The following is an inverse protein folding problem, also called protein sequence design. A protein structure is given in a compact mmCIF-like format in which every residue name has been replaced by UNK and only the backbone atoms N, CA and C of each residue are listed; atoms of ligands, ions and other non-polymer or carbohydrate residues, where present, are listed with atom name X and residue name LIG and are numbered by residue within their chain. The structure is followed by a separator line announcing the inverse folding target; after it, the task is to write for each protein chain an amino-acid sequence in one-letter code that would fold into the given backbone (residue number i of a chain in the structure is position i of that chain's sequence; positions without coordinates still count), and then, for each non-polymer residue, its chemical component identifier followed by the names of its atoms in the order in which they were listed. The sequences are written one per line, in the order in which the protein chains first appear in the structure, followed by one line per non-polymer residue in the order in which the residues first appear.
data_IF_473632939007
#
_entry.id   IF_473632939007
#
_cell.length_a   1.000
_cell.length_b   1.000
_cell.length_c   1.000
_cell.angle_alpha   90.00
_cell.angle_beta   90.00
_cell.angle_gamma   90.00
#
_symmetry.space_group_name_H-M   'P 1'
#
loop_
_entity.id
_entity.type
_entity.pdbx_description
1 polymer ?
#
# COMPACT_ATOMS: atom_id res chain seq x y z
N UNK A 1 -29.11 9.45 46.27
CA UNK A 1 -29.83 9.39 45.94
C UNK A 1 -30.43 8.18 44.76
N UNK A 2 -30.57 6.91 44.91
CA UNK A 2 -31.17 6.09 43.95
C UNK A 2 -32.52 6.35 43.43
N UNK A 3 -32.97 6.52 42.05
CA UNK A 3 -34.19 6.21 41.90
C UNK A 3 -34.58 5.12 41.45
N UNK A 4 -35.45 3.74 42.33
CA UNK A 4 -36.10 2.63 42.17
C UNK A 4 -37.20 2.85 41.14
N UNK A 5 -36.77 2.53 39.68
CA UNK A 5 -37.88 2.12 38.96
C UNK A 5 -38.32 0.68 39.09
N UNK A 6 -39.23 0.65 39.78
CA UNK A 6 -40.31 -0.69 39.83
C UNK A 6 -41.15 -0.62 38.25
N UNK A 7 -41.12 -1.83 37.59
CA UNK A 7 -42.15 -1.63 36.79
C UNK A 7 -43.34 -2.82 37.71
N UNK A 8 -44.09 -2.00 37.60
CA UNK A 8 -45.17 -3.24 38.33
C UNK A 8 -46.07 -3.20 36.94
N UNK A 9 -45.81 -4.64 37.37
CA UNK A 9 -46.80 -5.86 35.87
C UNK A 9 -48.41 -5.77 36.70
N UNK A 10 -48.98 -5.28 35.70
CA UNK A 10 -50.32 -5.03 35.90
C UNK A 10 -51.05 -6.51 36.06
N UNK A 11 -51.43 -7.09 37.49
CA UNK A 11 -52.15 -8.19 36.94
C UNK A 11 -53.43 -7.56 37.33
N UNK A 12 -54.07 -7.97 36.39
CA UNK A 12 -55.82 -8.25 36.50
C UNK A 12 -56.45 -8.90 35.32
N UNK A 13 -56.89 -9.83 35.05
CA UNK A 13 -57.91 -10.43 34.00
C UNK A 13 -58.63 -12.01 34.80
N UNK A 14 -60.01 -11.72 35.09
CA UNK A 14 -61.07 -12.20 35.79
C UNK A 14 -61.37 -13.90 35.27
N UNK A 15 -61.27 -14.49 36.28
CA UNK A 15 -61.86 -15.95 36.11
C UNK A 15 -62.95 -15.80 36.07
N UNK A 16 -63.54 -16.17 34.16
CA UNK A 16 -64.93 -17.12 33.52
C UNK A 16 -64.57 -17.02 32.06
N UNK A 17 -64.72 -18.01 31.83
CA UNK A 17 -64.74 -18.66 30.91
C UNK A 17 -63.51 -19.33 30.01
N UNK A 18 -62.76 -20.53 30.17
CA UNK A 18 -61.60 -21.35 30.01
C UNK A 18 -60.69 -20.67 28.23
N UNK A 19 -59.41 -20.31 28.92
CA UNK A 19 -58.60 -20.03 27.77
C UNK A 19 -57.59 -21.34 28.19
N UNK A 20 -57.59 -22.20 27.62
CA UNK A 20 -56.19 -22.67 27.54
C UNK A 20 -54.87 -22.70 27.66
N UNK A 21 -54.60 -21.43 28.14
CA UNK A 21 -53.17 -21.17 28.31
C UNK A 21 -52.31 -22.36 28.42
N UNK A 22 -51.80 -22.73 27.65
CA UNK A 22 -50.91 -23.98 27.51
C UNK A 22 -49.39 -23.31 27.59
N UNK A 23 -49.07 -23.64 29.15
CA UNK A 23 -47.91 -23.23 30.07
C UNK A 23 -47.20 -24.39 29.29
N UNK A 24 -45.88 -23.69 28.71
CA UNK A 24 -45.11 -24.38 27.93
C UNK A 24 -44.40 -25.30 28.95
N UNK A 25 -44.25 -26.47 28.23
CA UNK A 25 -43.62 -27.30 29.06
C UNK A 25 -41.80 -27.42 29.46
N UNK A 26 -41.17 -27.36 30.49
CA UNK A 26 -39.94 -27.39 31.19
C UNK A 26 -39.28 -28.12 30.01
N UNK A 27 -39.66 -29.33 29.04
CA UNK A 27 -39.18 -30.22 28.61
C UNK A 27 -39.19 -30.02 27.46
N UNK A 28 -39.96 -29.47 26.52
CA UNK A 28 -40.13 -28.11 26.05
C UNK A 28 -39.11 -26.99 25.20
N UNK A 29 -38.67 -26.36 26.62
CA UNK A 29 -37.84 -25.02 26.17
C UNK A 29 -36.52 -26.04 26.55
N UNK A 30 -36.40 -26.84 27.05
CA UNK A 30 -34.81 -28.07 27.22
C UNK A 30 -34.40 -28.47 26.07
N UNK A 31 -35.32 -28.86 25.19
CA UNK A 31 -35.16 -29.30 23.97
C UNK A 31 -34.59 -28.08 23.08
N UNK A 32 -35.08 -27.11 23.04
CA UNK A 32 -35.01 -26.04 21.92
C UNK A 32 -33.43 -25.41 22.90
N UNK A 33 -33.54 -25.25 24.39
CA UNK A 33 -31.88 -24.66 24.34
C UNK A 33 -30.99 -26.12 23.67
N UNK A 34 -31.49 -27.29 23.75
CA UNK A 34 -30.08 -28.40 23.26
C UNK A 34 -30.27 -28.08 21.52
N UNK A 35 -31.08 -27.70 21.38
CA UNK A 35 -31.17 -27.81 19.39
C UNK A 35 -30.00 -26.16 19.59
N UNK A 36 -30.34 -25.43 19.99
CA UNK A 36 -30.18 -23.86 19.68
C UNK A 36 -28.37 -24.22 20.16
N UNK A 37 -28.09 -24.50 21.17
CA UNK A 37 -26.95 -24.99 21.75
C UNK A 37 -26.05 -26.05 20.34
N UNK A 38 -26.57 -27.04 19.97
CA UNK A 38 -25.93 -27.60 18.88
C UNK A 38 -25.68 -26.57 17.34
N UNK A 39 -27.06 -25.78 17.25
CA UNK A 39 -26.57 -24.48 16.37
C UNK A 39 -25.46 -23.85 16.29
N UNK A 40 -25.38 -23.19 17.48
CA UNK A 40 -24.37 -22.57 17.91
C UNK A 40 -23.19 -23.04 17.86
N UNK A 41 -23.04 -24.19 18.40
CA UNK A 41 -21.56 -25.04 18.30
C UNK A 41 -21.21 -24.94 16.70
N UNK A 42 -21.83 -25.66 15.26
CA UNK A 42 -22.14 -25.53 14.13
C UNK A 42 -21.47 -24.30 13.47
N UNK A 43 -22.20 -23.05 13.75
CA UNK A 43 -21.73 -21.62 13.35
C UNK A 43 -20.53 -21.12 13.46
N UNK A 44 -19.97 -21.68 14.84
CA UNK A 44 -18.58 -20.74 15.18
C UNK A 44 -17.65 -21.44 14.53
N UNK A 45 -17.23 -22.95 14.00
CA UNK A 45 -16.59 -23.83 13.46
C UNK A 45 -16.48 -23.39 11.60
N UNK A 46 -17.55 -22.85 11.43
CA UNK A 46 -17.44 -21.90 10.01
C UNK A 46 -16.70 -20.49 10.69
N UNK A 47 -16.01 -19.78 11.54
CA UNK A 47 -15.08 -18.69 11.26
C UNK A 47 -14.19 -19.24 10.41
N UNK A 48 -14.35 -18.22 9.01
CA UNK A 48 -13.95 -18.51 7.60
C UNK A 48 -12.50 -18.70 7.83
N UNK A 49 -12.11 -19.95 7.54
CA UNK A 49 -10.27 -20.24 7.26
C UNK A 49 -10.19 -19.36 5.75
N UNK A 50 -9.39 -18.27 5.80
CA UNK A 50 -9.07 -18.07 4.85
C UNK A 50 -8.03 -18.94 3.71
N UNK A 51 -8.46 -19.64 2.48
CA UNK A 51 -7.82 -20.05 2.38
C UNK A 51 -6.54 -19.29 1.08
N UNK A 52 -5.49 -20.32 1.15
CA UNK A 52 -3.88 -19.27 0.45
C UNK A 52 -4.33 -18.68 -1.09
N UNK A 53 -5.75 -18.98 -1.69
CA UNK A 53 -6.17 -18.25 -2.99
C UNK A 53 -6.59 -16.69 -2.35
N UNK A 54 -7.68 -17.41 -1.36
CA UNK A 54 -8.30 -15.88 -0.96
C UNK A 54 -7.40 -14.55 0.08
N UNK A 55 -6.34 -15.29 0.29
CA UNK A 55 -5.58 -13.98 1.11
C UNK A 55 -4.19 -13.76 -0.04
N UNK A 56 -4.62 -14.55 -1.38
CA UNK A 56 -3.42 -13.77 -2.69
C UNK A 56 -4.67 -12.77 -3.55
N UNK A 57 -5.64 -12.86 -3.55
CA UNK A 57 -6.90 -12.20 -4.04
C UNK A 57 -7.10 -10.77 -2.86
N UNK A 58 -6.52 -11.40 -1.60
CA UNK A 58 -6.60 -9.75 -0.53
C UNK A 58 -5.62 -9.16 -0.96
N UNK A 59 -4.27 -9.77 -1.49
CA UNK A 59 -2.85 -8.91 -1.15
C UNK A 59 -3.13 -8.61 -2.73
N UNK A 60 -3.48 -9.11 -3.93
CA UNK A 60 -3.54 -8.21 -5.06
C UNK A 60 -4.30 -6.64 -5.10
N UNK A 61 -5.84 -7.57 -4.35
CA UNK A 61 -6.30 -6.14 -4.37
C UNK A 61 -6.02 -4.63 -3.27
N UNK A 62 -5.45 -5.00 -2.25
CA UNK A 62 -4.84 -3.90 -1.66
C UNK A 62 -3.81 -3.86 -1.98
N UNK A 63 -2.71 -4.39 -2.97
CA UNK A 63 -1.82 -3.67 -3.54
C UNK A 63 -2.05 -2.88 -5.36
N UNK A 64 -3.10 -2.93 -5.51
CA UNK A 64 -3.45 -2.28 -6.34
C UNK A 64 -4.25 -0.90 -6.29
N UNK A 65 -4.60 -0.83 -4.40
CA UNK A 65 -4.59 0.47 -3.99
C UNK A 65 -4.08 0.93 -3.96
N UNK A 66 -2.82 0.28 -3.39
CA UNK A 66 -1.67 1.00 -2.59
C UNK A 66 -0.87 1.77 -4.29
N UNK A 67 -0.89 1.04 -5.34
CA UNK A 67 -0.25 1.47 -6.70
C UNK A 67 -1.11 2.81 -6.90
N UNK A 68 -2.07 3.02 -7.23
CA UNK A 68 -3.03 3.63 -7.17
C UNK A 68 -3.13 5.13 -6.18
N UNK A 69 -2.69 4.83 -5.16
CA UNK A 69 -2.48 5.47 -3.77
C UNK A 69 -1.13 6.59 -3.67
N UNK A 70 -0.25 5.87 -4.47
CA UNK A 70 0.90 6.15 -4.44
C UNK A 70 1.37 7.23 -5.95
N UNK A 71 0.23 6.57 -6.92
CA UNK A 71 -0.23 7.64 -8.30
C UNK A 71 -0.84 8.99 -7.70
N UNK A 72 -1.64 9.03 -6.85
CA UNK A 72 -2.11 9.87 -6.47
C UNK A 72 -1.58 11.12 -5.77
N UNK A 73 -0.41 10.68 -5.16
CA UNK A 73 0.56 11.15 -4.39
C UNK A 73 1.89 11.94 -4.64
N UNK A 74 2.31 10.93 -6.09
CA UNK A 74 2.98 11.40 -7.10
C UNK A 74 2.74 12.88 -7.91
N UNK A 75 1.58 12.57 -8.21
CA UNK A 75 0.71 13.93 -8.97
C UNK A 75 0.51 14.90 -8.40
N UNK A 76 0.01 14.96 -7.06
CA UNK A 76 -0.05 15.99 -6.02
C UNK A 76 1.36 16.71 -5.56
N UNK A 77 2.08 15.68 -5.13
CA UNK A 77 3.29 16.47 -4.49
C UNK A 77 4.34 16.25 -5.08
N UNK A 78 4.90 15.70 -6.79
CA UNK A 78 5.89 15.55 -7.69
C UNK A 78 6.58 15.17 -7.03
N UNK A 79 7.08 13.87 -6.34
CA UNK A 79 7.58 13.26 -5.47
C UNK A 79 7.21 11.89 -4.94
N UNK A 80 8.05 10.87 -4.56
CA UNK A 80 7.69 9.88 -3.84
C UNK A 80 7.72 9.72 -2.68
N UNK A 81 6.98 9.58 -1.97
CA UNK A 81 7.26 9.41 -0.04
C UNK A 81 8.01 8.50 -0.13
N UNK A 82 8.63 9.16 1.52
CA UNK A 82 9.97 8.12 2.48
C UNK A 82 8.68 7.07 2.86
N UNK A 83 9.72 5.56 2.93
CA UNK A 83 9.04 4.60 3.74
C UNK A 83 8.74 5.04 4.82
N UNK A 84 7.46 4.60 5.46
CA UNK A 84 7.30 4.80 6.77
C UNK A 84 8.16 4.06 7.62
N UNK A 85 8.11 4.12 9.18
CA UNK A 85 8.93 3.17 10.12
C UNK A 85 7.70 1.78 10.13
N UNK A 86 8.32 0.96 10.07
CA UNK A 86 8.02 -0.31 10.35
C UNK A 86 7.94 -1.34 11.40
N UNK A 87 8.47 -0.78 12.31
CA UNK A 87 8.97 -0.83 13.68
C UNK A 87 7.64 -0.41 14.46
N UNK A 88 6.74 0.29 14.06
CA UNK A 88 5.15 0.78 14.92
C UNK A 88 4.56 -0.39 14.39
N UNK A 89 3.36 0.34 16.11
CA UNK A 89 1.80 -0.64 15.59
C UNK A 89 0.93 0.12 15.37
N UNK A 90 -0.23 -0.35 14.47
CA UNK A 90 -1.02 0.33 14.21
C UNK A 90 -1.84 1.77 15.20
N UNK A 91 -1.66 1.05 16.51
CA UNK A 91 -1.86 2.10 17.43
C UNK A 91 -1.03 3.18 17.83
N UNK A 92 0.00 3.30 17.34
CA UNK A 92 0.73 4.88 17.51
C UNK A 92 0.37 5.66 16.41
N UNK A 93 0.41 6.93 17.28
CA UNK A 93 0.37 7.88 16.43
C UNK A 93 1.10 8.62 15.10
N UNK A 94 2.44 8.02 14.81
CA UNK A 94 3.22 8.34 14.22
C UNK A 94 2.75 6.84 13.27
N UNK A 95 2.36 5.85 13.32
CA UNK A 95 2.04 4.80 12.08
C UNK A 95 1.15 5.60 10.86
N UNK A 96 2.07 4.45 10.06
CA UNK A 96 2.01 5.03 8.37
C UNK A 96 2.85 6.51 8.28
N UNK A 97 3.28 7.42 8.57
CA UNK A 97 3.98 8.23 8.24
C UNK A 97 5.10 8.58 7.92
N UNK A 98 5.15 8.79 6.77
CA UNK A 98 6.52 9.32 5.35
C UNK A 98 7.83 9.63 6.47
N UNK A 99 8.54 9.01 6.90
CA UNK A 99 10.06 9.13 7.17
C UNK A 99 10.65 9.83 6.91
N UNK A 100 10.38 11.82 6.67
CA UNK A 100 11.17 12.42 5.80
C UNK A 100 12.10 13.37 6.34
N UNK A 101 13.16 13.98 5.91
CA UNK A 101 14.35 14.32 6.96
C UNK A 101 13.63 16.11 6.87
N UNK A 102 13.56 16.68 8.13
CA UNK A 102 13.29 17.85 8.01
C UNK A 102 14.33 18.78 7.90
N UNK A 103 15.83 18.38 7.64
CA UNK A 103 16.94 19.25 7.87
C UNK A 103 17.51 18.99 6.31
N UNK A 104 17.28 17.71 5.67
CA UNK A 104 17.75 17.84 4.41
C UNK A 104 16.00 17.06 3.31
N UNK A 105 15.72 18.50 2.39
CA UNK A 105 14.52 18.43 1.69
C UNK A 105 15.23 17.30 1.00
N UNK A 106 14.58 15.94 0.28
CA UNK A 106 15.11 15.29 -0.45
C UNK A 106 15.53 13.54 0.49
N UNK A 107 16.14 13.64 1.45
CA UNK A 107 16.39 12.37 1.99
C UNK A 107 15.18 12.22 3.09
N UNK A 108 15.32 11.06 3.49
CA UNK A 108 14.36 10.18 3.76
C UNK A 108 15.35 10.17 5.73
N UNK A 109 14.56 9.84 6.60
CA UNK A 109 14.88 10.01 8.00
C UNK A 109 15.80 8.73 7.92
N UNK A 110 17.04 8.68 8.50
CA UNK A 110 18.20 7.61 8.91
C UNK A 110 17.93 7.75 10.48
N UNK A 111 16.68 6.88 11.08
CA UNK A 111 16.81 6.74 12.47
C UNK A 111 17.35 5.24 12.56
N UNK A 112 18.53 4.92 13.87
CA UNK A 112 18.77 3.79 14.40
C UNK A 112 17.36 2.68 15.25
N UNK A 113 16.25 3.74 15.03
CA UNK A 113 14.89 2.89 15.74
C UNK A 113 14.26 2.75 14.03
N UNK A 114 14.70 3.57 13.13
CA UNK A 114 14.06 3.15 11.46
C UNK A 114 14.58 1.72 11.27
N UNK A 115 13.81 0.56 11.11
CA UNK A 115 14.33 -0.23 9.49
C UNK A 115 14.60 0.09 8.72
N UNK A 116 14.22 1.29 8.00
CA UNK A 116 14.42 1.55 6.71
C UNK A 116 15.79 1.26 6.13
N UNK A 117 16.12 0.69 5.32
CA UNK A 117 17.13 0.26 5.05
C UNK A 117 17.71 1.30 4.09
N UNK A 118 18.88 1.95 4.27
CA UNK A 118 19.84 2.58 2.98
C UNK A 118 20.89 1.90 2.57
N UNK A 119 20.37 1.75 0.51
CA UNK A 119 21.99 0.80 0.38
C UNK A 119 21.96 2.09 -1.13
N UNK A 120 23.00 2.32 -1.42
CA UNK A 120 23.56 3.62 -2.68
C UNK A 120 22.17 5.01 -2.35
N UNK A 121 21.61 4.70 -3.45
CA UNK A 121 20.07 5.85 -3.72
C UNK A 121 19.02 5.09 -3.49
N UNK A 122 19.11 3.66 -2.37
CA UNK A 122 17.49 3.26 -2.64
C UNK A 122 17.47 3.13 -0.72
N UNK A 123 15.76 3.18 -0.63
CA UNK A 123 15.91 3.71 0.73
C UNK A 123 14.87 2.25 0.95
N UNK A 124 14.31 1.63 1.85
CA UNK A 124 13.33 0.47 2.17
C UNK A 124 12.69 0.91 3.69
N UNK A 125 11.63 0.45 3.68
CA UNK A 125 10.69 0.67 5.08
C UNK A 125 9.11 0.31 4.56
N UNK A 126 8.16 0.22 5.37
CA UNK A 126 6.58 -0.24 5.04
C UNK A 126 5.89 1.18 4.40
N UNK A 127 4.74 0.69 3.89
CA UNK A 127 3.87 1.70 3.17
C UNK A 127 3.71 2.72 3.68
N UNK A 128 3.98 4.39 3.79
CA UNK A 128 3.35 5.06 4.27
C UNK A 128 2.01 5.33 4.22
N UNK A 129 0.99 4.76 5.18
CA UNK A 129 -0.78 4.81 5.03
C UNK A 129 -1.01 6.22 5.07
N UNK A 130 -1.17 6.63 5.95
CA UNK A 130 -1.21 8.12 6.75
C UNK A 130 -0.61 8.94 5.56
N UNK A 131 0.64 9.16 5.01
CA UNK A 131 0.93 10.23 4.04
C UNK A 131 0.09 9.74 2.61
N UNK A 132 0.21 8.82 2.74
CA UNK A 132 -0.60 8.25 1.38
C UNK A 132 -2.25 8.63 1.27
N UNK A 133 -2.79 9.21 2.73
CA UNK A 133 -3.75 9.20 2.55
C UNK A 133 -5.09 8.12 2.43
N UNK A 134 -4.49 6.79 2.99
CA UNK A 134 -5.35 5.85 2.95
C UNK A 134 -5.38 4.89 4.15
N UNK A 135 -6.34 4.04 4.22
CA UNK A 135 -7.04 3.40 5.73
C UNK A 135 -5.10 2.04 6.59
N UNK A 136 -4.82 2.46 7.37
CA UNK A 136 -3.65 1.97 8.03
C UNK A 136 -3.90 0.11 8.05
N UNK A 137 -4.96 -0.33 8.07
CA UNK A 137 -5.22 -1.72 7.61
C UNK A 137 -4.53 -2.40 5.88
N UNK A 138 -4.32 -1.15 5.43
CA UNK A 138 -4.04 -1.70 3.62
C UNK A 138 -2.49 -1.38 3.82
N UNK A 139 -1.47 -1.40 4.74
CA UNK A 139 -0.22 -1.33 5.60
C UNK A 139 0.18 -3.13 5.41
N UNK A 140 -1.04 -4.30 5.68
CA UNK A 140 -0.59 -5.58 5.42
C UNK A 140 -1.08 -6.28 4.33
N UNK A 141 -0.51 -7.15 4.27
CA UNK A 141 -1.21 -7.89 3.04
C UNK A 141 -1.87 -9.11 3.51
N UNK A 142 -2.11 -10.20 2.84
CA UNK A 142 -3.27 -11.47 3.02
C UNK A 142 -2.97 -11.94 4.33
N UNK A 143 -1.48 -12.26 4.63
CA UNK A 143 -1.02 -13.22 5.39
C UNK A 143 -0.84 -12.30 7.19
N UNK A 144 -0.62 -11.14 6.97
CA UNK A 144 -1.01 -10.10 7.82
C UNK A 144 0.80 -9.52 8.07
N UNK A 145 1.47 -9.97 7.12
CA UNK A 145 2.68 -8.75 7.14
C UNK A 145 2.63 -7.45 6.39
N UNK A 146 3.23 -6.02 7.14
CA UNK A 146 3.18 -5.04 6.82
C UNK A 146 3.62 -5.51 5.03
N UNK A 147 3.56 -4.82 4.27
CA UNK A 147 4.24 -4.42 2.61
C UNK A 147 5.51 -3.94 3.04
N UNK A 148 6.42 -4.61 2.09
CA UNK A 148 7.82 -3.72 2.06
C UNK A 148 7.76 -2.90 1.15
N UNK A 149 8.28 -1.43 1.28
CA UNK A 149 8.25 -0.41 0.46
C UNK A 149 9.78 -0.53 -0.08
N UNK A 150 10.10 -0.30 -1.61
CA UNK A 150 11.50 0.24 -1.82
C UNK A 150 11.48 1.29 -3.04
N UNK A 151 11.97 2.10 -2.63
CA UNK A 151 12.32 3.24 -3.46
C UNK A 151 13.77 4.53 -3.74
N UNK A 152 13.58 4.74 -4.78
CA UNK A 152 14.75 5.49 -4.53
C UNK A 152 14.77 7.21 -4.41
N UNK A 153 15.77 7.18 -3.28
CA UNK A 153 15.77 8.15 -2.88
C UNK A 153 15.73 9.94 -3.63
N UNK A 154 16.41 9.49 -4.36
CA UNK A 154 16.55 10.67 -5.53
C UNK A 154 15.45 11.24 -6.34
N UNK A 155 14.29 10.19 -6.30
CA UNK A 155 12.68 10.71 -6.37
C UNK A 155 12.00 11.39 -5.53
N UNK A 156 12.36 11.75 -3.97
CA UNK A 156 11.56 12.07 -3.37
C UNK A 156 11.66 13.77 -2.88
N UNK A 157 12.61 14.68 -3.28
CA UNK A 157 12.83 15.75 -2.82
C UNK A 157 11.26 16.47 -3.95
N UNK A 158 11.14 17.75 -2.99
CA UNK A 158 9.61 18.26 -4.08
C UNK A 158 10.79 19.30 -4.59
N UNK A 159 10.05 19.52 -6.46
CA UNK A 159 10.41 20.16 -6.92
C UNK A 159 10.52 21.77 -6.45
N UNK A 160 9.84 22.40 -5.14
CA UNK A 160 10.39 23.62 -5.38
C UNK A 160 11.67 23.58 -4.18
N UNK A 161 12.08 22.91 -3.60
CA UNK A 161 13.21 22.40 -2.53
C UNK A 161 14.22 22.15 -3.01
N UNK A 162 14.33 21.16 -3.60
CA UNK A 162 15.42 20.16 -4.89
C UNK A 162 14.96 20.27 -6.19
N UNK A 163 15.72 21.32 -7.30
CA UNK A 163 15.57 21.34 -8.76
C UNK A 163 16.43 20.23 -9.31
N UNK A 164 16.85 19.47 -8.81
CA UNK A 164 17.80 18.45 -9.01
C UNK A 164 17.46 17.02 -9.23
N UNK A 165 16.81 16.56 -7.53
CA UNK A 165 16.52 15.48 -6.98
C UNK A 165 15.11 15.47 -6.78
N UNK A 166 13.66 15.53 -7.87
CA UNK A 166 12.56 15.55 -7.69
C UNK A 166 12.00 14.53 -8.86
N UNK A 167 10.89 14.21 -8.57
CA UNK A 167 10.18 12.85 -9.66
C UNK A 167 10.38 13.31 -11.15
N UNK A 168 10.09 14.93 -10.92
CA UNK A 168 9.92 15.49 -12.21
C UNK A 168 11.83 15.65 -13.29
N UNK A 169 12.66 15.37 -12.47
CA UNK A 169 14.06 15.09 -12.72
C UNK A 169 13.84 13.99 -13.47
N UNK A 170 14.47 14.26 -15.11
CA UNK A 170 14.70 12.67 -15.84
C UNK A 170 16.20 12.36 -15.34
N UNK A 171 16.97 13.22 -14.95
CA UNK A 171 17.97 12.65 -14.90
C UNK A 171 18.80 12.36 -13.13
N UNK A 172 17.90 12.93 -12.11
CA UNK A 172 18.12 12.07 -10.90
C UNK A 172 17.28 11.16 -10.24
N UNK A 173 16.12 11.16 -11.13
CA UNK A 173 14.68 10.42 -10.93
C UNK A 173 14.45 9.56 -12.36
N UNK A 174 14.94 8.60 -12.18
CA UNK A 174 15.28 6.94 -13.50
C UNK A 174 16.04 7.67 -14.66
N UNK A 175 17.16 7.93 -14.64
CA UNK A 175 18.34 8.64 -15.00
C UNK A 175 18.90 7.02 -15.33
N UNK A 176 19.74 7.15 -16.50
CA UNK A 176 20.67 5.80 -16.97
C UNK A 176 21.85 5.67 -15.69
N UNK A 177 22.55 5.68 -14.99
CA UNK A 177 22.81 5.57 -14.19
C UNK A 177 22.76 4.08 -13.35
N UNK A 178 23.54 2.95 -13.17
CA UNK A 178 23.28 1.85 -12.64
C UNK A 178 22.55 1.87 -11.37
N UNK A 179 21.77 2.67 -10.67
CA UNK A 179 21.37 2.73 -9.23
C UNK A 179 19.98 2.68 -9.20
N UNK A 180 19.36 1.98 -10.32
CA UNK A 180 18.14 1.84 -9.83
C UNK A 180 17.54 -0.16 -9.66
N UNK A 181 16.41 -0.42 -9.27
CA UNK A 181 15.87 -1.35 -8.96
C UNK A 181 15.91 -2.08 -9.91
N UNK A 182 16.86 -3.69 -10.00
CA UNK A 182 16.33 -4.48 -11.14
C UNK A 182 15.88 -5.58 -10.15
N UNK A 183 14.62 -5.63 -11.50
CA UNK A 183 14.24 -6.90 -11.40
C UNK A 183 14.20 -8.57 -12.17
N UNK A 184 14.19 -9.40 -11.21
CA UNK A 184 14.93 -10.82 -12.20
C UNK A 184 13.46 -11.62 -12.52
N UNK A 185 13.05 -12.86 -13.11
CA UNK A 185 12.56 -13.51 -13.35
C UNK A 185 13.27 -14.87 -12.61
N UNK A 186 12.26 -15.96 -12.62
CA UNK A 186 12.98 -17.32 -12.29
C UNK A 186 13.85 -17.91 -12.97
N UNK A 187 14.86 -17.58 -13.95
CA UNK A 187 15.59 -17.66 -14.46
C UNK A 187 17.05 -16.96 -14.34
N UNK A 188 16.71 -15.69 -13.64
CA UNK A 188 17.87 -15.17 -13.31
C UNK A 188 17.86 -13.65 -14.73
N UNK A 189 16.78 -13.98 -15.83
CA UNK A 189 16.74 -13.10 -16.36
C UNK A 189 16.33 -11.41 -15.75
N UNK A 190 16.78 -10.28 -16.35
CA UNK A 190 16.77 -9.46 -16.21
C UNK A 190 15.20 -8.87 -17.10
N UNK A 191 13.90 -8.96 -16.44
CA UNK A 191 12.49 -8.03 -16.63
C UNK A 191 12.49 -6.46 -16.55
N UNK A 192 13.17 -6.26 -15.55
CA UNK A 192 13.38 -4.62 -15.67
C UNK A 192 14.74 -4.79 -14.44
N UNK A 193 15.06 -3.22 -15.43
CA UNK A 193 16.63 -2.50 -14.47
C UNK A 193 16.44 -1.16 -14.56
N UNK A 194 15.05 -0.43 -14.57
CA UNK A 194 14.88 0.83 -13.99
C UNK A 194 13.75 1.11 -13.23
N UNK A 195 13.59 0.02 -12.31
CA UNK A 195 12.61 0.40 -11.65
C UNK A 195 12.90 1.48 -10.41
N UNK A 196 11.73 2.53 -10.21
CA UNK A 196 12.07 3.59 -9.78
C UNK A 196 11.21 2.94 -8.09
N UNK A 197 10.49 1.77 -7.70
CA UNK A 197 9.95 1.71 -6.38
C UNK A 197 9.44 -0.14 -6.73
N UNK A 198 9.54 -0.73 -5.63
CA UNK A 198 9.13 -1.72 -5.80
C UNK A 198 8.00 -2.19 -4.10
N UNK A 199 7.14 -2.56 -4.06
CA UNK A 199 6.35 -2.84 -3.40
C UNK A 199 6.33 -4.38 -2.87
N UNK A 200 6.52 -5.27 -2.24
CA UNK A 200 6.97 -6.68 -1.54
C UNK A 200 5.75 -7.26 -0.63
N UNK A 201 5.06 -7.78 -1.15
CA UNK A 201 4.33 -8.74 0.19
C UNK A 201 5.08 -10.41 0.03
N UNK A 202 5.56 -10.50 1.47
CA UNK A 202 6.22 -12.26 1.89
C UNK A 202 5.45 -13.16 1.94
N UNK A 203 4.50 -13.27 0.71
CA UNK A 203 3.94 -14.46 0.91
C UNK A 203 3.33 -14.98 2.21
N UNK A 204 3.51 -16.25 2.05
CA UNK A 204 2.81 -17.41 3.22
C UNK A 204 3.96 -17.25 4.26
N UNK A 205 5.31 -17.85 4.01
CA UNK A 205 6.11 -17.96 5.09
C UNK A 205 6.71 -16.34 5.73
N UNK A 206 6.45 -15.47 5.08
CA UNK A 206 7.13 -14.28 5.71
C UNK A 206 8.10 -13.29 5.53
N UNK A 207 9.09 -14.83 5.12
CA UNK A 207 10.63 -14.65 5.51
C UNK A 207 10.84 -13.07 4.63
N UNK A 208 11.50 -12.26 5.80
CA UNK A 208 11.71 -10.95 5.01
C UNK A 208 10.54 -9.70 5.38
N UNK A 209 9.43 -10.30 5.72
CA UNK A 209 8.16 -9.18 5.94
C UNK A 209 8.54 -8.83 7.53
N UNK A 210 7.55 -7.39 7.16
CA UNK A 210 7.74 -6.79 8.95
C UNK A 210 6.49 -7.47 9.35
N UNK A 211 6.97 -7.92 11.08
CA UNK A 211 5.47 -8.25 11.75
C UNK A 211 4.60 -7.05 12.09
N UNK A 212 3.66 -7.42 12.32
CA UNK A 212 2.31 -6.56 12.63
C UNK A 212 2.59 -5.77 14.02
N UNK A 213 2.78 -6.88 14.96
CA UNK A 213 3.20 -6.32 15.79
C UNK A 213 4.73 -5.05 16.00
N UNK A 214 4.52 -4.56 16.67
CA UNK A 214 5.63 -3.28 16.97
C UNK A 214 6.97 -4.19 17.35
N UNK A 215 8.05 -3.44 16.20
CA UNK A 215 9.40 -4.02 16.58
C UNK A 215 10.24 -4.06 15.68
N UNK A 216 11.60 -4.52 15.34
CA UNK A 216 12.58 -4.20 15.08
C UNK A 216 12.73 -5.76 14.23
N UNK A 217 12.40 -6.82 14.59
CA UNK A 217 12.41 -7.53 13.72
C UNK A 217 11.55 -8.32 12.54
N UNK A 218 12.15 -8.63 11.54
CA UNK A 218 11.59 -9.21 10.37
C UNK A 218 11.63 -10.75 10.75
N UNK A 219 10.66 -11.22 10.06
CA UNK A 219 10.50 -12.63 9.79
C UNK A 219 12.13 -13.75 9.42
N UNK A 220 12.36 -14.26 10.48
CA UNK A 220 14.15 -14.65 9.79
C UNK A 220 14.20 -15.90 8.88
N UNK A 221 15.29 -15.68 8.17
CA UNK A 221 15.69 -17.13 7.23
C UNK A 221 15.63 -18.24 7.71
N UNK A 222 14.34 -19.30 7.89
CA UNK A 222 15.03 -20.15 8.64
C UNK A 222 15.90 -21.40 7.31
N UNK A 223 16.56 -22.40 8.15
CA UNK A 223 17.37 -23.14 7.27
C UNK A 223 16.00 -23.96 6.05
N UNK A 224 15.27 -24.42 6.43
CA UNK A 224 14.45 -25.08 6.19
C UNK A 224 12.81 -24.26 5.65
N UNK A 225 12.75 -24.40 3.97
CA UNK A 225 11.71 -23.40 3.42
C UNK A 225 11.81 -22.24 2.71
N UNK A 226 12.58 -21.71 2.02
CA UNK A 226 12.87 -20.28 1.40
C UNK A 226 13.55 -21.27 0.34
N UNK A 227 12.96 -20.78 -0.81
CA UNK A 227 13.47 -20.35 -2.23
C UNK A 227 14.96 -19.48 -2.17
N UNK A 228 15.57 -19.94 -2.86
CA UNK A 228 16.96 -18.54 -3.70
C UNK A 228 16.29 -17.33 -3.82
N UNK A 229 15.06 -17.48 -4.66
CA UNK A 229 14.77 -16.50 -4.98
C UNK A 229 13.67 -15.24 -4.01
N UNK A 230 13.00 -16.60 -2.84
CA UNK A 230 12.84 -15.97 -1.74
C UNK A 230 13.66 -15.22 -0.10
N UNK A 231 15.02 -15.81 -0.70
CA UNK A 231 16.09 -15.30 -0.29
C UNK A 231 17.00 -14.05 -0.81
N UNK A 232 16.70 -14.00 -2.51
CA UNK A 232 16.51 -12.86 -2.84
C UNK A 232 15.73 -11.56 -2.41
N UNK A 233 14.63 -11.66 -2.32
CA UNK A 233 13.67 -10.51 -1.76
C UNK A 233 13.72 -10.40 -0.53
N UNK A 234 13.99 -11.05 0.39
CA UNK A 234 13.42 -11.36 2.25
C UNK A 234 15.24 -10.13 2.69
N UNK A 235 16.41 -10.38 1.81
CA UNK A 235 17.83 -9.40 2.53
C UNK A 235 17.47 -9.42 3.52
N UNK A 236 17.95 -10.67 4.29
CA UNK A 236 18.07 -11.08 5.66
C UNK A 236 18.54 -11.98 6.19
N UNK A 237 19.47 -11.77 7.44
CA UNK A 237 20.47 -13.09 7.23
C UNK A 237 19.30 -13.78 8.54
N UNK A 238 20.00 -15.24 8.93
CA UNK A 238 19.30 -16.16 9.26
C UNK A 238 18.87 -15.72 10.72
N UNK A 239 19.43 -15.10 11.31
CA UNK A 239 18.87 -14.26 12.34
C UNK A 239 17.74 -13.11 12.80
N UNK A 240 17.47 -13.01 11.18
CA UNK A 240 16.61 -11.82 10.71
C UNK A 240 16.86 -10.74 10.98
N UNK A 241 18.30 -10.33 11.83
CA UNK A 241 18.45 -9.31 11.51
C UNK A 241 19.45 -9.19 9.99
N UNK A 242 19.10 -7.47 9.77
CA UNK A 242 19.49 -7.63 8.37
C UNK A 242 21.12 -7.59 8.39
N UNK A 243 21.47 -8.16 7.15
CA UNK A 243 22.59 -8.49 6.42
C UNK A 243 23.37 -7.16 6.44
N UNK A 244 23.99 -6.36 7.30
CA UNK A 244 24.62 -5.30 7.07
C UNK A 244 25.33 -5.08 5.42
N UNK A 245 25.47 -3.70 5.39
CA UNK A 245 25.40 -3.77 3.53
C UNK A 245 26.42 -4.51 2.52
N UNK A 246 26.06 -4.39 1.56
CA UNK A 246 24.61 -4.06 0.40
C UNK A 246 23.88 -4.62 0.34
N UNK A 247 22.61 -4.00 0.73
CA UNK A 247 21.14 -4.57 0.27
C UNK A 247 21.43 -4.86 -1.33
N UNK A 248 21.21 -5.56 -2.53
CA UNK A 248 21.40 -5.65 -3.49
C UNK A 248 20.22 -4.89 -3.64
N UNK A 249 20.10 -4.08 -5.31
CA UNK A 249 19.01 -3.32 -5.87
C UNK A 249 18.47 -4.54 -6.56
N UNK A 250 18.74 -5.91 -6.40
CA UNK A 250 18.29 -6.87 -6.95
C UNK A 250 16.79 -7.68 -6.02
N UNK A 251 15.81 -7.92 -7.31
CA UNK A 251 14.77 -8.46 -6.55
C UNK A 251 14.05 -9.61 -7.72
N UNK A 252 13.41 -10.50 -7.56
CA UNK A 252 12.78 -11.70 -7.84
C UNK A 252 11.44 -11.24 -8.10
N UNK A 253 10.64 -11.72 -9.10
CA UNK A 253 9.08 -11.38 -9.54
C UNK A 253 9.16 -12.99 -10.37
N UNK A 254 8.13 -13.64 -9.98
CA UNK A 254 7.39 -14.62 -10.47
C UNK A 254 5.96 -14.71 -10.22
N UNK A 255 5.44 -16.34 -10.95
CA UNK A 255 4.26 -16.53 -10.34
C UNK A 255 4.46 -17.08 -9.17
N UNK A 256 3.91 -16.66 -8.10
CA UNK A 256 3.73 -17.80 -6.73
C UNK A 256 3.21 -18.84 -6.46
N UNK A 257 3.84 -19.87 -5.98
CA UNK A 257 4.13 -21.34 -6.02
C UNK A 257 3.62 -21.37 -4.21
N UNK A 258 2.56 -21.68 -3.96
CA UNK A 258 2.17 -22.19 -2.33
C UNK A 258 3.05 -23.29 -1.47
N UNK A 259 3.23 -24.25 -2.68
CA UNK A 259 3.15 -26.05 -1.76
C UNK A 259 4.89 -25.77 -1.35
N UNK A 260 5.30 -25.35 -0.08
CA UNK A 260 6.48 -25.15 0.56
C UNK A 260 7.82 -26.56 -0.14
N UNK A 261 6.95 -27.77 -0.36
CA UNK A 261 7.65 -28.94 -0.57
C UNK A 261 8.11 -29.31 -1.91
N UNK A 262 7.61 -28.06 -2.86
CA UNK A 262 8.21 -27.80 -4.27
C UNK A 262 9.44 -27.21 -4.09
N UNK A 263 10.65 -27.67 -4.89
CA UNK A 263 11.83 -26.65 -5.04
C UNK A 263 11.78 -25.55 -5.60
N UNK A 264 10.84 -25.27 -6.28
CA UNK A 264 9.93 -23.93 -7.10
C UNK A 264 9.21 -23.47 -6.05
N UNK A 265 9.44 -23.27 -5.10
CA UNK A 265 8.11 -22.63 -3.87
C UNK A 265 8.94 -20.80 -3.55
N UNK A 266 7.64 -19.77 -3.93
CA UNK A 266 7.96 -19.15 -3.66
C UNK A 266 6.71 -17.85 -3.93
N UNK A 267 6.12 -17.86 -2.49
CA UNK A 267 4.85 -17.05 -2.60
C UNK A 267 5.21 -15.33 -2.34
N UNK A 268 6.02 -14.73 -2.31
CA UNK A 268 6.45 -13.06 -2.32
C UNK A 268 5.63 -12.79 -3.55
N UNK A 269 5.01 -11.84 -3.68
CA UNK A 269 4.55 -10.71 -4.87
C UNK A 269 4.95 -9.49 -4.55
N UNK A 270 5.65 -9.28 -5.53
CA UNK A 270 6.53 -8.23 -6.30
C UNK A 270 5.89 -7.30 -6.77
N UNK A 271 5.16 -5.99 -6.55
CA UNK A 271 4.82 -5.10 -7.55
C UNK A 271 5.99 -3.92 -7.84
N UNK A 272 6.47 -3.85 -8.72
CA UNK A 272 7.64 -2.73 -9.36
C UNK A 272 7.11 -1.85 -10.34
N UNK A 273 7.35 -0.51 -10.81
CA UNK A 273 7.04 0.33 -11.63
C UNK A 273 8.18 1.35 -11.80
N UNK A 274 8.71 1.70 -13.51
CA UNK A 274 9.51 2.15 -13.63
C UNK A 274 9.15 4.00 -14.25
N UNK A 275 9.54 4.81 -14.11
CA UNK A 275 8.84 6.05 -14.28
C UNK A 275 8.54 6.68 -15.42
N UNK A 276 8.52 5.91 -16.49
CA UNK A 276 7.23 5.74 -17.83
C UNK A 276 6.07 5.31 -17.63
N UNK A 277 6.11 3.91 -17.34
CA UNK A 277 5.18 3.67 -16.34
C UNK A 277 3.73 4.35 -15.58
N UNK A 278 4.82 5.16 -14.30
CA UNK A 278 4.10 6.08 -13.31
C UNK A 278 3.27 6.90 -14.24
N UNK A 279 3.87 7.58 -15.22
CA UNK A 279 3.71 8.87 -15.50
C UNK A 279 2.42 8.43 -16.67
N UNK A 280 2.54 7.49 -17.44
CA UNK A 280 1.47 6.77 -18.22
C UNK A 280 0.21 6.46 -17.49
N UNK A 281 0.62 5.61 -16.11
CA UNK A 281 -0.50 4.96 -15.27
C UNK A 281 -1.30 6.84 -14.77
N UNK A 282 -0.35 7.54 -14.15
CA UNK A 282 -1.35 8.69 -13.96
C UNK A 282 -2.03 9.41 -14.66
N UNK A 283 -1.64 9.67 -16.20
CA UNK A 283 -1.86 10.32 -17.31
C UNK A 283 -3.35 9.33 -17.75
N UNK A 284 -3.46 8.16 -17.48
CA UNK A 284 -4.42 7.38 -17.89
C UNK A 284 -5.53 7.72 -16.41
N UNK A 285 -5.14 7.95 -15.63
CA UNK A 285 -6.11 8.41 -14.24
C UNK A 285 -6.43 9.34 -14.43
N UNK A 286 -5.82 10.75 -15.70
CA UNK A 286 -6.69 11.82 -15.53
C UNK A 286 -7.47 12.15 -16.74
N UNK A 287 -7.51 10.86 -17.71
CA UNK A 287 -8.46 10.34 -18.86
C UNK A 287 -9.41 10.76 -18.69
N UNK A 288 -9.93 12.31 -19.01
CA UNK A 288 -11.86 12.94 -18.83
C UNK A 288 -12.09 13.88 -18.15
N UNK A 289 -10.28 14.29 -17.41
CA UNK A 289 -10.56 15.03 -16.82
C UNK A 289 -10.55 16.74 -17.84
N UNK A 290 -11.65 17.53 -17.85
CA UNK A 290 -11.41 18.50 -18.70
C UNK A 290 -10.52 19.70 -19.35
N UNK A 291 -9.33 19.74 -17.86
CA UNK A 291 -8.15 20.61 -17.31
C UNK A 291 -7.09 20.24 -18.66
N UNK A 292 -7.32 18.33 -18.53
CA UNK A 292 -5.90 18.08 -19.14
C UNK A 292 -5.83 17.60 -20.77
N UNK A 293 -7.54 17.68 -20.85
CA UNK A 293 -7.74 17.45 -22.35
C UNK A 293 -7.46 18.80 -22.79
N UNK A 294 -7.72 19.96 -22.20
CA UNK A 294 -7.56 21.44 -22.59
C UNK A 294 -5.54 21.52 -22.90
N UNK A 295 -4.65 21.15 -21.58
CA UNK A 295 -3.14 20.87 -21.91
C UNK A 295 -2.64 20.37 -22.86
N UNK A 296 -3.23 19.22 -23.09
CA UNK A 296 -2.72 18.29 -24.02
C UNK A 296 -2.61 18.87 -25.46
N UNK A 297 -4.25 19.43 -25.67
CA UNK A 297 -4.58 20.63 -26.83
C UNK A 297 -3.42 21.60 -27.33
N UNK A 298 -3.05 22.26 -26.08
CA UNK A 298 -2.25 22.91 -26.37
C UNK A 298 -0.46 22.44 -26.41
N UNK A 299 -0.03 21.12 -25.84
CA UNK A 299 1.11 20.47 -25.77
C UNK A 299 0.92 19.37 -27.62
N UNK A 300 -0.17 19.56 -28.11
CA UNK A 300 0.10 19.10 -29.48
C UNK A 300 -0.20 20.34 -30.61
N UNK A 301 -0.05 21.31 -30.05
CA UNK A 301 -0.56 22.61 -30.91
C UNK A 301 -2.19 22.75 -31.28
N UNK A 302 -2.51 21.68 -31.52
CA UNK A 302 -3.99 21.09 -31.54
C UNK A 302 -4.83 22.72 -31.22
N UNK A 303 -4.48 23.05 -29.76
CA UNK A 303 -5.51 24.92 -29.91
C UNK A 303 -3.77 25.78 -29.45
N UNK A 304 -3.96 26.84 -29.56
CA UNK A 304 -2.91 27.84 -29.62
C UNK A 304 -3.57 28.93 -29.02
N UNK A 305 -2.82 29.44 -27.90
CA UNK A 305 -3.02 30.80 -27.58
C UNK A 305 -3.58 31.96 -28.45
N UNK A 306 -2.90 32.27 -29.23
CA UNK A 306 -3.59 32.77 -30.50
C UNK A 306 -5.20 32.38 -31.33
N UNK A 307 -5.32 31.43 -31.33
CA UNK A 307 -6.58 30.86 -32.03
C UNK A 307 -7.50 31.02 -30.55
N UNK A 308 -7.32 31.12 -29.36
CA UNK A 308 -8.39 31.21 -28.09
C UNK A 308 -8.75 32.85 -27.90
N UNK A 309 -7.51 33.40 -28.46
CA UNK A 309 -7.79 35.27 -27.96
C UNK A 309 -8.37 35.46 -28.90
N UNK A 310 -8.77 35.16 -30.33
CA UNK A 310 -9.44 36.22 -31.71
C UNK A 310 -8.76 37.07 -31.98
N UNK A 311 -9.59 38.35 -32.13
CA UNK A 311 -9.31 39.55 -32.69
C UNK A 311 -9.09 40.62 -31.78
N UNK A 312 -9.04 40.18 -30.29
CA UNK A 312 -9.01 41.47 -29.10
C UNK A 312 -7.20 41.29 -29.19
N UNK A 313 -6.75 42.40 -28.37
CA UNK A 313 -5.43 42.95 -27.86
C UNK A 313 -4.56 41.91 -28.16
N UNK A 314 -4.03 41.59 -28.75
CA UNK A 314 -3.08 39.91 -28.96
C UNK A 314 -2.14 39.70 -28.02
N UNK A 315 -1.24 40.54 -27.63
CA UNK A 315 -0.17 40.55 -26.59
C UNK A 315 -0.53 39.76 -24.98
N UNK A 316 -1.49 40.67 -24.35
CA UNK A 316 -1.66 40.58 -23.40
C UNK A 316 -2.91 39.12 -22.92
N UNK A 317 -3.72 39.23 -23.95
CA UNK A 317 -4.74 37.78 -24.16
C UNK A 317 -3.40 36.65 -23.43
N UNK A 318 -2.40 36.04 -24.91
CA UNK A 318 -1.79 35.79 -25.03
C UNK A 318 -0.69 35.60 -23.93
N UNK A 319 -0.36 36.21 -23.22
CA UNK A 319 0.34 35.90 -21.70
C UNK A 319 -0.42 35.71 -20.95
N UNK A 320 -1.87 35.69 -20.64
CA UNK A 320 -2.51 35.68 -19.70
C UNK A 320 -3.15 33.66 -19.79
N UNK A 321 -2.98 33.81 -21.20
CA UNK A 321 -3.32 31.93 -21.49
C UNK A 321 -2.09 31.49 -21.70
N UNK A 322 -1.08 31.87 -22.22
CA UNK A 322 -0.05 31.27 -21.92
C UNK A 322 0.19 30.88 -20.34
N UNK A 323 0.29 32.26 -19.50
CA UNK A 323 0.44 31.93 -17.88
C UNK A 323 -0.50 31.01 -16.81
N UNK A 324 -1.99 30.99 -17.63
CA UNK A 324 -2.64 29.92 -17.38
C UNK A 324 -2.20 28.75 -17.81
N UNK A 325 -2.05 28.24 -18.84
CA UNK A 325 -1.90 27.34 -19.50
C UNK A 325 -0.19 26.23 -18.78
N UNK A 326 0.63 27.38 -18.26
CA UNK A 326 1.91 27.64 -17.59
C UNK A 326 1.63 26.76 -16.17
N UNK A 327 0.50 27.35 -15.15
CA UNK A 327 0.03 27.05 -14.51
C UNK A 327 -1.02 25.61 -14.37
N UNK A 328 -1.33 25.31 -15.14
CA UNK A 328 -2.28 23.73 -15.35
C UNK A 328 -1.52 22.69 -15.56
N UNK A 329 0.20 22.68 -16.33
CA UNK A 329 0.91 21.49 -16.62
C UNK A 329 1.03 20.92 -15.60
N UNK A 330 1.37 22.01 -14.02
CA UNK A 330 1.53 20.77 -13.03
C UNK A 330 0.20 19.92 -12.52
N UNK A 331 -0.90 20.66 -13.30
CA UNK A 331 -1.96 19.60 -12.90
C UNK A 331 -2.28 18.14 -13.79
N UNK A 332 -1.28 17.97 -14.99
CA UNK A 332 -1.60 17.27 -15.90
C UNK A 332 -0.70 16.39 -16.53
N UNK A 333 -0.13 15.28 -15.85
CA UNK A 333 1.06 14.39 -16.40
C UNK A 333 0.74 13.02 -16.79
#
# INVERSE_FOLDING_TARGET
MPSSHSITVFTHCNISTKPTCKAFSLLELSFVLVIISIFLGFTLSYAAKKTDADRLAQTQTRTKELEKALYAYINANRSLPCPADPSLSETDANFGLAQRDSGSPGFCIQSTSFLGLRSNNMVWGMIPTKTLNIRDSLAYDGWGRKFSYIMIETCNADEGTDPTNHFASSTACGGTSNTQIQINDASGTIIMNNAIFTIISHGKNGVGGFNAAAGNRRVPRLPSGISADEATNAHVGNDGIIVSPPIDQIFVARIPQFDETNANYFDDIVLFKNKTQIINNIKALNQGSSICNIVDSFNTGSVTAVQLCGTKTTTDCQNIINSLYNALIPFCY
#
